data_IF_438612780692
#
_entry.id   IF_438612780692
#
_cell.length_a   1.000
_cell.length_b   1.000
_cell.length_c   1.000
_cell.angle_alpha   90.00
_cell.angle_beta   90.00
_cell.angle_gamma   90.00
#
_symmetry.space_group_name_H-M   'P 1'
#
loop_
_entity.id
_entity.type
_entity.pdbx_description
1 polymer ?
2 non-polymer ?
3 water ?
#
# COMPACT_ATOMS: atom_id res chain seq x y z
N UNK A 14 20.13 -22.67 1.32
CA UNK A 14 20.24 -21.22 1.47
C UNK A 14 19.28 -20.67 2.52
N UNK A 15 19.79 -19.77 3.36
CA UNK A 15 19.00 -19.15 4.43
C UNK A 15 19.01 -17.63 4.28
N UNK A 16 17.95 -17.01 4.77
CA UNK A 16 17.83 -15.56 4.77
C UNK A 16 18.03 -15.07 6.22
N UNK A 17 18.87 -14.06 6.43
CA UNK A 17 19.03 -13.46 7.78
C UNK A 17 17.68 -12.85 8.23
N UNK A 18 16.96 -12.26 7.26
CA UNK A 18 15.65 -11.67 7.41
C UNK A 18 15.02 -11.47 6.02
N UNK A 19 13.70 -11.25 5.96
CA UNK A 19 12.99 -11.02 4.72
C UNK A 19 12.16 -9.73 4.87
N UNK A 20 12.56 -8.66 4.15
CA UNK A 20 11.90 -7.35 4.21
C UNK A 20 11.49 -6.88 2.83
N UNK A 21 10.30 -6.28 2.71
CA UNK A 21 9.81 -5.82 1.42
C UNK A 21 9.14 -4.47 1.50
N UNK A 22 9.30 -3.65 0.46
CA UNK A 22 8.69 -2.33 0.35
C UNK A 22 8.01 -2.31 -1.00
N UNK A 23 6.71 -2.06 -1.01
CA UNK A 23 5.89 -2.05 -2.19
C UNK A 23 5.25 -0.68 -2.27
N UNK A 24 5.50 0.06 -3.37
CA UNK A 24 4.94 1.40 -3.60
C UNK A 24 4.06 1.34 -4.83
N UNK A 25 2.86 1.88 -4.73
CA UNK A 25 1.92 1.95 -5.84
C UNK A 25 1.39 3.36 -6.03
N UNK A 26 1.76 4.01 -7.14
CA UNK A 26 1.33 5.36 -7.43
C UNK A 26 0.23 5.36 -8.46
N UNK A 27 -0.89 5.97 -8.10
CA UNK A 27 -2.06 6.01 -8.96
C UNK A 27 -2.61 7.42 -9.20
N UNK A 28 -2.88 8.13 -8.10
CA UNK A 28 -3.55 9.41 -8.17
C UNK A 28 -2.57 10.54 -8.32
N UNK A 29 -2.21 10.77 -9.59
CA UNK A 29 -1.25 11.78 -10.02
C UNK A 29 -1.88 13.15 -10.16
N UNK A 30 -1.19 14.16 -9.67
CA UNK A 30 -1.69 15.53 -9.73
C UNK A 30 -1.60 16.09 -11.16
N UNK A 31 -0.48 15.82 -11.87
CA UNK A 31 -0.32 16.35 -13.22
C UNK A 31 -0.21 15.32 -14.33
N UNK A 32 -0.43 14.04 -14.03
CA UNK A 32 -0.31 12.99 -15.03
C UNK A 32 -1.54 12.09 -15.05
N UNK A 33 -1.74 11.28 -16.11
CA UNK A 33 -2.91 10.39 -16.11
C UNK A 33 -2.95 9.45 -14.91
N UNK A 34 -4.14 9.28 -14.31
CA UNK A 34 -4.29 8.41 -13.15
C UNK A 34 -4.20 6.94 -13.57
N UNK A 35 -3.67 6.10 -12.69
CA UNK A 35 -3.54 4.67 -12.93
C UNK A 35 -4.52 3.89 -12.04
N UNK A 36 -4.85 2.64 -12.42
CA UNK A 36 -5.82 1.82 -11.69
C UNK A 36 -5.23 0.54 -11.14
N UNK A 37 -4.35 -0.11 -11.89
CA UNK A 37 -3.76 -1.38 -11.50
C UNK A 37 -2.91 -1.36 -10.23
N UNK A 38 -2.08 -0.34 -9.91
CA UNK A 38 -1.25 -0.44 -8.68
C UNK A 38 -2.02 -0.77 -7.38
N UNK A 39 -3.31 -0.37 -7.25
CA UNK A 39 -4.12 -0.67 -6.08
C UNK A 39 -4.20 -2.18 -5.79
N UNK A 40 -4.74 -2.97 -6.73
CA UNK A 40 -4.90 -4.41 -6.58
C UNK A 40 -3.56 -5.11 -6.59
N UNK A 41 -2.64 -4.68 -7.47
CA UNK A 41 -1.31 -5.27 -7.58
C UNK A 41 -0.50 -5.19 -6.29
N UNK A 42 -0.42 -4.01 -5.68
CA UNK A 42 0.29 -3.84 -4.42
C UNK A 42 -0.41 -4.66 -3.31
N UNK A 43 -1.74 -4.63 -3.29
CA UNK A 43 -2.51 -5.39 -2.29
C UNK A 43 -2.30 -6.89 -2.38
N UNK A 44 -2.43 -7.47 -3.57
CA UNK A 44 -2.26 -8.91 -3.76
C UNK A 44 -0.81 -9.36 -3.59
N UNK A 45 0.17 -8.54 -4.03
CA UNK A 45 1.59 -8.90 -3.84
C UNK A 45 1.96 -8.85 -2.35
N UNK A 46 1.37 -7.89 -1.59
CA UNK A 46 1.59 -7.78 -0.13
C UNK A 46 1.19 -9.08 0.56
N UNK A 47 -0.03 -9.60 0.30
CA UNK A 47 -0.51 -10.81 0.94
C UNK A 47 0.31 -12.04 0.56
N UNK A 48 0.71 -12.10 -0.70
CA UNK A 48 1.53 -13.19 -1.20
C UNK A 48 2.90 -13.19 -0.54
N UNK A 49 3.57 -12.02 -0.45
CA UNK A 49 4.88 -11.92 0.21
C UNK A 49 4.78 -12.21 1.71
N UNK A 50 3.68 -11.80 2.36
CA UNK A 50 3.48 -12.09 3.78
C UNK A 50 3.41 -13.63 4.01
N UNK A 51 2.80 -14.37 3.06
CA UNK A 51 2.74 -15.82 3.08
C UNK A 51 4.13 -16.46 3.04
N UNK A 52 5.11 -15.78 2.41
CA UNK A 52 6.49 -16.23 2.30
C UNK A 52 7.38 -15.68 3.45
N UNK A 53 6.76 -15.08 4.51
CA UNK A 53 7.36 -14.54 5.74
C UNK A 53 8.16 -13.25 5.56
N UNK A 54 7.79 -12.44 4.58
CA UNK A 54 8.41 -11.14 4.40
C UNK A 54 7.67 -10.16 5.31
N UNK A 55 8.42 -9.22 5.91
CA UNK A 55 7.81 -8.15 6.67
C UNK A 55 7.58 -7.10 5.58
N UNK A 56 6.31 -6.87 5.21
CA UNK A 56 5.97 -6.01 4.09
C UNK A 56 5.41 -4.66 4.50
N UNK A 57 5.91 -3.59 3.88
CA UNK A 57 5.38 -2.25 4.03
C UNK A 57 4.82 -1.90 2.66
N UNK A 58 3.51 -1.62 2.59
CA UNK A 58 2.86 -1.31 1.33
C UNK A 58 2.36 0.13 1.40
N UNK A 59 2.74 0.96 0.43
CA UNK A 59 2.39 2.37 0.46
C UNK A 59 1.78 2.80 -0.87
N UNK A 60 0.71 3.59 -0.79
CA UNK A 60 0.06 4.11 -1.98
C UNK A 60 0.27 5.60 -2.09
N UNK A 61 0.33 6.09 -3.32
CA UNK A 61 0.37 7.52 -3.67
C UNK A 61 1.39 8.36 -2.89
N UNK A 62 2.69 8.10 -3.11
CA UNK A 62 3.73 8.85 -2.40
C UNK A 62 4.28 10.01 -3.21
N UNK A 63 4.60 11.12 -2.53
CA UNK A 63 5.22 12.29 -3.15
C UNK A 63 6.73 12.00 -3.31
N UNK A 64 7.49 12.94 -3.90
CA UNK A 64 8.93 12.78 -4.10
C UNK A 64 9.64 12.58 -2.79
N UNK A 65 9.43 13.48 -1.80
CA UNK A 65 10.11 13.35 -0.52
C UNK A 65 9.67 12.12 0.28
N UNK A 66 8.42 11.68 0.15
CA UNK A 66 7.93 10.48 0.80
C UNK A 66 8.54 9.23 0.19
N UNK A 67 8.65 9.20 -1.16
CA UNK A 67 9.27 8.09 -1.89
C UNK A 67 10.72 7.94 -1.53
N UNK A 68 11.49 9.05 -1.56
CA UNK A 68 12.90 9.03 -1.22
C UNK A 68 13.13 8.52 0.19
N UNK A 69 12.32 8.98 1.16
CA UNK A 69 12.49 8.54 2.54
C UNK A 69 12.16 7.07 2.71
N UNK A 70 11.08 6.59 2.10
CA UNK A 70 10.69 5.19 2.19
C UNK A 70 11.76 4.27 1.59
N UNK A 71 12.30 4.62 0.41
CA UNK A 71 13.36 3.84 -0.23
C UNK A 71 14.66 3.85 0.62
N UNK A 72 15.06 5.01 1.16
CA UNK A 72 16.22 5.10 2.04
C UNK A 72 16.06 4.21 3.29
N UNK A 73 14.88 4.21 3.91
CA UNK A 73 14.59 3.43 5.10
C UNK A 73 14.62 1.92 4.80
N UNK A 74 14.19 1.52 3.59
CA UNK A 74 14.18 0.12 3.16
C UNK A 74 15.63 -0.31 2.92
N UNK A 75 16.43 0.55 2.25
CA UNK A 75 17.84 0.33 1.98
C UNK A 75 18.62 0.10 3.28
N UNK A 76 18.25 0.81 4.35
CA UNK A 76 18.86 0.72 5.67
C UNK A 76 18.73 -0.67 6.30
N UNK A 77 17.67 -1.42 5.95
CA UNK A 77 17.44 -2.77 6.47
C UNK A 77 18.30 -3.84 5.81
N UNK A 78 18.94 -3.53 4.67
CA UNK A 78 19.67 -4.52 3.89
C UNK A 78 21.07 -4.85 4.41
N UNK A 79 21.13 -5.49 5.58
CA UNK A 79 22.38 -5.96 6.19
C UNK A 79 22.82 -7.26 5.52
N UNK A 80 24.05 -7.73 5.82
CA UNK A 80 24.60 -8.98 5.30
C UNK A 80 23.63 -10.16 5.48
N UNK A 81 23.33 -10.84 4.39
CA UNK A 81 22.46 -12.01 4.41
C UNK A 81 20.97 -11.77 4.35
N UNK A 82 20.54 -10.51 4.44
CA UNK A 82 19.12 -10.17 4.37
C UNK A 82 18.56 -10.33 2.96
N UNK A 83 17.28 -10.74 2.85
CA UNK A 83 16.54 -10.86 1.60
C UNK A 83 15.65 -9.63 1.53
N UNK A 84 15.83 -8.81 0.50
CA UNK A 84 15.01 -7.61 0.32
C UNK A 84 14.23 -7.68 -0.97
N UNK A 85 13.05 -7.07 -1.00
CA UNK A 85 12.25 -7.00 -2.23
C UNK A 85 11.63 -5.62 -2.34
N UNK A 86 11.95 -4.90 -3.40
CA UNK A 86 11.39 -3.56 -3.62
C UNK A 86 10.57 -3.61 -4.88
N UNK A 87 9.29 -3.24 -4.79
CA UNK A 87 8.39 -3.24 -5.93
C UNK A 87 7.81 -1.84 -6.10
N UNK A 88 7.85 -1.31 -7.32
CA UNK A 88 7.26 -0.01 -7.61
C UNK A 88 6.33 -0.14 -8.78
N UNK A 89 5.10 0.34 -8.63
CA UNK A 89 4.12 0.32 -9.71
C UNK A 89 3.64 1.74 -9.89
N UNK A 90 3.78 2.28 -11.10
CA UNK A 90 3.34 3.63 -11.37
C UNK A 90 3.92 4.17 -12.66
N UNK A 91 3.94 5.50 -12.80
CA UNK A 91 4.53 6.12 -13.99
C UNK A 91 6.03 6.06 -13.88
N UNK A 92 6.65 5.84 -15.01
CA UNK A 92 8.09 5.83 -15.14
C UNK A 92 8.50 6.67 -16.32
N UNK A 93 9.75 7.09 -16.35
CA UNK A 93 10.25 7.82 -17.51
C UNK A 93 11.70 7.46 -17.75
N UNK A 94 12.05 7.41 -19.02
CA UNK A 94 13.38 7.05 -19.44
C UNK A 94 14.01 8.23 -20.13
N UNK A 95 15.23 8.58 -19.74
CA UNK A 95 15.96 9.67 -20.36
C UNK A 95 17.42 9.35 -20.40
N UNK A 96 17.92 9.12 -21.62
CA UNK A 96 19.30 8.82 -21.99
C UNK A 96 20.01 7.84 -21.07
N UNK A 97 19.58 6.59 -21.14
CA UNK A 97 20.17 5.51 -20.37
C UNK A 97 19.71 5.38 -18.94
N UNK A 98 18.94 6.36 -18.44
CA UNK A 98 18.46 6.31 -17.06
C UNK A 98 16.96 6.17 -16.99
N UNK A 99 16.46 5.44 -16.01
CA UNK A 99 15.03 5.27 -15.76
C UNK A 99 14.68 5.96 -14.44
N UNK A 100 13.47 6.49 -14.35
CA UNK A 100 13.02 7.25 -13.20
C UNK A 100 11.63 6.87 -12.76
N UNK A 101 11.42 6.80 -11.45
CA UNK A 101 10.12 6.51 -10.83
C UNK A 101 9.47 7.83 -10.56
N UNK A 102 8.26 8.02 -11.08
CA UNK A 102 7.55 9.28 -10.96
C UNK A 102 6.62 9.37 -9.77
N UNK A 103 6.89 10.29 -8.84
CA UNK A 103 5.98 10.47 -7.69
C UNK A 103 4.67 11.20 -8.05
N UNK A 104 3.62 11.06 -7.23
CA UNK A 104 2.31 11.66 -7.54
C UNK A 104 2.31 13.22 -7.61
N UNK A 105 3.30 13.90 -7.00
CA UNK A 105 3.37 15.37 -7.04
C UNK A 105 4.31 15.90 -8.14
N UNK A 106 4.76 15.04 -9.06
CA UNK A 106 5.67 15.43 -10.11
C UNK A 106 5.00 16.36 -11.10
N UNK A 107 5.71 17.43 -11.49
CA UNK A 107 5.12 18.36 -12.46
C UNK A 107 5.10 17.79 -13.89
N UNK A 108 4.33 18.43 -14.76
CA UNK A 108 4.26 18.04 -16.16
C UNK A 108 4.81 19.18 -16.98
N UNK A 109 5.85 18.96 -17.82
CA UNK A 109 6.51 17.68 -18.18
C UNK A 109 7.48 17.11 -17.14
N UNK A 110 7.87 15.83 -17.31
CA UNK A 110 8.80 15.15 -16.41
C UNK A 110 10.19 15.78 -16.36
N UNK A 111 10.81 15.75 -15.18
CA UNK A 111 12.15 16.26 -14.95
C UNK A 111 12.79 15.44 -13.85
N UNK A 112 14.05 15.05 -14.08
CA UNK A 112 14.81 14.17 -13.21
C UNK A 112 14.85 14.56 -11.74
N UNK A 113 15.05 15.86 -11.41
CA UNK A 113 15.17 16.27 -10.01
C UNK A 113 13.91 16.03 -9.18
N UNK A 114 12.74 15.93 -9.85
CA UNK A 114 11.49 15.61 -9.17
C UNK A 114 11.20 14.11 -9.08
N UNK A 115 12.01 13.26 -9.70
CA UNK A 115 11.82 11.82 -9.78
C UNK A 115 12.93 11.04 -9.07
N UNK A 116 12.70 9.72 -8.87
CA UNK A 116 13.71 8.88 -8.24
C UNK A 116 14.47 8.08 -9.30
N UNK A 117 15.77 8.31 -9.42
CA UNK A 117 16.63 7.61 -10.37
C UNK A 117 16.87 6.15 -9.96
N UNK A 118 16.43 5.23 -10.82
CA UNK A 118 16.53 3.79 -10.65
C UNK A 118 17.99 3.34 -10.59
N UNK A 119 18.85 3.95 -11.40
CA UNK A 119 20.26 3.59 -11.43
C UNK A 119 20.95 3.95 -10.13
N UNK A 120 20.54 5.04 -9.47
CA UNK A 120 21.11 5.41 -8.18
C UNK A 120 20.71 4.41 -7.08
N UNK A 121 19.49 3.87 -7.15
CA UNK A 121 19.01 2.87 -6.21
C UNK A 121 19.82 1.59 -6.41
N UNK A 122 19.90 1.10 -7.67
CA UNK A 122 20.66 -0.09 -8.06
C UNK A 122 22.13 0.02 -7.61
N UNK A 123 22.74 1.20 -7.76
CA UNK A 123 24.12 1.49 -7.34
C UNK A 123 24.27 1.39 -5.82
N UNK A 124 23.29 1.89 -5.05
CA UNK A 124 23.32 1.77 -3.61
C UNK A 124 23.10 0.30 -3.19
N UNK A 125 22.27 -0.45 -3.94
CA UNK A 125 21.98 -1.87 -3.69
C UNK A 125 23.22 -2.72 -3.96
N UNK A 126 24.04 -2.36 -4.96
CA UNK A 126 25.28 -3.07 -5.29
C UNK A 126 26.29 -3.08 -4.14
N UNK A 127 26.22 -2.04 -3.26
CA UNK A 127 27.09 -1.89 -2.08
C UNK A 127 26.63 -2.74 -0.87
N UNK A 128 25.46 -3.39 -0.96
CA UNK A 128 24.96 -4.21 0.13
C UNK A 128 25.46 -5.66 -0.01
N UNK A 129 25.49 -6.38 1.11
CA UNK A 129 25.90 -7.79 1.12
C UNK A 129 24.66 -8.65 1.34
N UNK A 130 23.56 -8.31 0.67
CA UNK A 130 22.31 -9.02 0.78
C UNK A 130 22.44 -10.42 0.25
N UNK A 131 21.70 -11.33 0.87
CA UNK A 131 21.60 -12.71 0.42
C UNK A 131 20.82 -12.74 -0.87
N UNK A 132 19.81 -11.85 -1.00
CA UNK A 132 19.01 -11.69 -2.20
C UNK A 132 18.38 -10.32 -2.21
N UNK A 133 18.42 -9.63 -3.35
CA UNK A 133 17.75 -8.34 -3.47
C UNK A 133 17.01 -8.35 -4.76
N UNK A 134 15.69 -8.34 -4.69
CA UNK A 134 14.84 -8.37 -5.88
C UNK A 134 14.25 -6.99 -6.05
N UNK A 135 14.52 -6.33 -7.18
CA UNK A 135 14.02 -4.99 -7.44
C UNK A 135 13.15 -5.10 -8.68
N UNK A 136 11.82 -4.95 -8.49
CA UNK A 136 10.85 -5.05 -9.58
C UNK A 136 10.18 -3.73 -9.87
N UNK A 137 10.22 -3.30 -11.12
CA UNK A 137 9.60 -2.06 -11.56
C UNK A 137 8.48 -2.46 -12.50
N UNK A 138 7.29 -1.92 -12.28
CA UNK A 138 6.13 -2.17 -13.10
C UNK A 138 5.69 -0.77 -13.50
N UNK A 139 6.35 -0.22 -14.51
CA UNK A 139 6.14 1.16 -14.90
C UNK A 139 5.44 1.39 -16.21
N UNK A 140 4.66 2.45 -16.23
CA UNK A 140 3.92 2.95 -17.37
C UNK A 140 4.93 3.94 -17.94
N UNK A 141 5.69 3.51 -18.95
CA UNK A 141 6.81 4.24 -19.57
C UNK A 141 6.42 5.51 -20.34
N UNK A 158 32.43 -9.30 -3.98
CA UNK A 158 31.29 -9.62 -3.13
C UNK A 158 29.97 -9.34 -3.87
N UNK A 159 29.12 -10.37 -3.97
CA UNK A 159 27.86 -10.22 -4.66
C UNK A 159 26.73 -9.72 -3.75
N UNK A 160 25.91 -8.83 -4.30
CA UNK A 160 24.71 -8.34 -3.63
C UNK A 160 23.49 -9.23 -4.01
N UNK A 161 23.67 -10.15 -5.00
CA UNK A 161 22.66 -11.05 -5.53
C UNK A 161 21.43 -10.29 -5.96
N UNK A 162 21.62 -9.28 -6.82
CA UNK A 162 20.52 -8.45 -7.30
C UNK A 162 19.86 -9.08 -8.49
N UNK A 163 18.53 -9.16 -8.44
CA UNK A 163 17.70 -9.63 -9.53
C UNK A 163 16.80 -8.45 -9.81
N UNK A 164 16.95 -7.85 -10.98
CA UNK A 164 16.21 -6.66 -11.38
C UNK A 164 15.22 -7.01 -12.50
N UNK A 165 13.96 -6.73 -12.27
CA UNK A 165 12.89 -6.97 -13.22
C UNK A 165 12.31 -5.64 -13.63
N UNK A 166 12.28 -5.37 -14.93
CA UNK A 166 11.79 -4.10 -15.44
C UNK A 166 10.70 -4.29 -16.48
N UNK A 167 9.43 -4.23 -16.02
CA UNK A 167 8.24 -4.38 -16.82
C UNK A 167 7.78 -3.02 -17.30
N UNK A 168 7.44 -2.92 -18.60
CA UNK A 168 7.00 -1.65 -19.18
C UNK A 168 5.59 -1.75 -19.79
N UNK A 169 4.74 -2.66 -19.28
CA UNK A 169 3.34 -2.86 -19.73
C UNK A 169 2.53 -1.55 -19.76
N UNK A 173 -1.31 2.63 -20.26
CA UNK A 173 -1.56 1.74 -19.12
C UNK A 173 -2.43 0.57 -19.54
N UNK A 174 -1.91 -0.64 -19.38
CA UNK A 174 -2.66 -1.84 -19.74
C UNK A 174 -2.98 -2.65 -18.49
N UNK A 175 -4.21 -3.16 -18.41
CA UNK A 175 -4.67 -4.00 -17.30
C UNK A 175 -5.88 -4.86 -17.69
N UNK A 176 -6.27 -5.77 -16.80
CA UNK A 176 -7.42 -6.65 -17.03
C UNK A 176 -8.39 -6.51 -15.87
N UNK A 177 -9.69 -6.46 -16.19
CA UNK A 177 -10.72 -6.36 -15.15
C UNK A 177 -11.15 -7.77 -14.75
N UNK A 178 -11.08 -8.09 -13.45
CA UNK A 178 -11.46 -9.41 -12.95
C UNK A 178 -12.97 -9.55 -12.75
N UNK A 179 -13.43 -10.77 -12.45
CA UNK A 179 -14.82 -11.12 -12.14
C UNK A 179 -15.34 -10.32 -10.91
N UNK A 180 -14.42 -9.82 -10.07
CA UNK A 180 -14.63 -8.99 -8.89
C UNK A 180 -14.80 -7.49 -9.24
N UNK A 181 -14.32 -7.08 -10.42
CA UNK A 181 -14.36 -5.71 -10.88
C UNK A 181 -13.06 -4.93 -10.64
N UNK A 182 -12.06 -5.61 -10.04
CA UNK A 182 -10.75 -5.06 -9.70
C UNK A 182 -9.80 -5.13 -10.90
N UNK A 183 -8.94 -4.11 -11.02
CA UNK A 183 -7.95 -4.03 -12.11
C UNK A 183 -6.63 -4.72 -11.77
N UNK A 184 -6.22 -5.72 -12.56
CA UNK A 184 -4.96 -6.40 -12.33
C UNK A 184 -4.03 -6.11 -13.51
N UNK A 185 -2.82 -5.65 -13.21
CA UNK A 185 -1.82 -5.38 -14.23
C UNK A 185 -1.35 -6.65 -14.90
N UNK A 186 -0.78 -6.54 -16.11
CA UNK A 186 -0.32 -7.72 -16.86
C UNK A 186 0.85 -8.44 -16.16
N UNK A 187 1.82 -7.67 -15.67
CA UNK A 187 2.98 -8.23 -14.99
C UNK A 187 2.55 -8.97 -13.71
N UNK A 188 1.69 -8.35 -12.91
CA UNK A 188 1.23 -8.95 -11.65
C UNK A 188 0.30 -10.13 -11.84
N UNK A 189 -0.48 -10.16 -12.92
CA UNK A 189 -1.37 -11.29 -13.21
C UNK A 189 -0.57 -12.60 -13.29
N UNK A 190 0.56 -12.57 -13.99
CA UNK A 190 1.42 -13.73 -14.14
C UNK A 190 2.32 -13.94 -12.93
N UNK A 191 2.80 -12.85 -12.32
CA UNK A 191 3.66 -12.91 -11.15
C UNK A 191 2.96 -13.56 -9.98
N UNK A 192 1.71 -13.19 -9.70
CA UNK A 192 0.96 -13.74 -8.57
C UNK A 192 0.71 -15.25 -8.69
N UNK A 193 0.61 -15.76 -9.92
CA UNK A 193 0.40 -17.19 -10.16
C UNK A 193 1.68 -18.03 -9.97
N UNK A 194 2.86 -17.40 -9.91
CA UNK A 194 4.12 -18.12 -9.78
C UNK A 194 4.97 -17.75 -8.57
N UNK A 195 4.65 -16.67 -7.88
CA UNK A 195 5.44 -16.19 -6.76
C UNK A 195 5.61 -17.19 -5.60
N UNK A 196 4.62 -18.09 -5.38
CA UNK A 196 4.72 -19.05 -4.26
C UNK A 196 5.48 -20.34 -4.60
N UNK A 197 5.98 -20.48 -5.85
CA UNK A 197 6.74 -21.66 -6.27
C UNK A 197 8.10 -21.74 -5.57
N UNK A 198 8.53 -22.94 -5.15
CA UNK A 198 9.85 -23.11 -4.55
C UNK A 198 10.86 -23.35 -5.67
N UNK A 199 11.21 -22.28 -6.36
CA UNK A 199 12.17 -22.29 -7.46
C UNK A 199 13.02 -21.03 -7.35
N UNK A 200 14.25 -21.08 -7.90
CA UNK A 200 15.17 -19.92 -7.94
C UNK A 200 14.44 -18.71 -8.56
N UNK A 201 14.53 -17.53 -7.94
CA UNK A 201 13.78 -16.35 -8.39
C UNK A 201 14.01 -15.96 -9.88
N UNK A 202 15.23 -16.14 -10.40
CA UNK A 202 15.54 -15.83 -11.79
C UNK A 202 14.80 -16.75 -12.74
N UNK A 203 14.70 -18.03 -12.37
CA UNK A 203 13.97 -19.04 -13.13
C UNK A 203 12.46 -18.70 -13.11
N UNK A 204 11.95 -18.27 -11.96
CA UNK A 204 10.56 -17.88 -11.75
C UNK A 204 10.20 -16.67 -12.64
N UNK A 205 11.08 -15.65 -12.67
CA UNK A 205 10.88 -14.45 -13.49
C UNK A 205 10.97 -14.76 -14.99
N UNK A 206 11.79 -15.72 -15.38
CA UNK A 206 11.90 -16.15 -16.77
C UNK A 206 10.60 -16.87 -17.21
N UNK A 207 9.94 -17.60 -16.29
CA UNK A 207 8.66 -18.22 -16.59
C UNK A 207 7.61 -17.11 -16.77
N UNK A 208 7.62 -16.07 -15.92
CA UNK A 208 6.71 -14.94 -16.02
C UNK A 208 6.90 -14.21 -17.36
N UNK A 209 8.16 -14.04 -17.82
CA UNK A 209 8.47 -13.43 -19.11
C UNK A 209 7.93 -14.28 -20.28
N UNK A 210 7.98 -15.63 -20.14
CA UNK A 210 7.43 -16.55 -21.14
C UNK A 210 5.91 -16.41 -21.18
N UNK A 211 5.25 -16.36 -20.01
CA UNK A 211 3.81 -16.20 -19.87
C UNK A 211 3.33 -14.93 -20.57
N UNK A 212 4.08 -13.81 -20.39
CA UNK A 212 3.77 -12.52 -21.00
C UNK A 212 4.00 -12.53 -22.51
N UNK A 213 5.00 -13.28 -22.96
CA UNK A 213 5.29 -13.47 -24.37
C UNK A 213 4.22 -14.26 -25.10
N UNK A 214 3.46 -15.10 -24.36
CA UNK A 214 2.33 -15.88 -24.88
C UNK A 214 1.05 -15.03 -24.87
N UNK A 215 0.92 -14.10 -23.90
CA UNK A 215 -0.18 -13.15 -23.72
C UNK A 215 -0.28 -12.28 -24.99
N UNK A 216 -1.49 -12.10 -25.49
CA UNK A 216 -1.75 -11.37 -26.73
C UNK A 216 -1.36 -9.89 -26.70
N UNK A 217 -1.48 -9.24 -25.54
CA UNK A 217 -1.15 -7.83 -25.37
C UNK A 217 0.36 -7.56 -25.47
N UNK A 218 1.18 -8.52 -25.02
CA UNK A 218 2.63 -8.36 -24.95
C UNK A 218 3.45 -9.37 -25.78
N UNK A 219 2.80 -10.11 -26.70
CA UNK A 219 3.38 -11.21 -27.49
C UNK A 219 4.77 -10.95 -28.13
N UNK A 220 4.89 -10.01 -29.05
CA UNK A 220 6.17 -9.75 -29.71
C UNK A 220 6.79 -8.46 -29.27
N UNK A 221 6.59 -8.09 -28.00
CA UNK A 221 7.08 -6.82 -27.47
C UNK A 221 8.10 -6.99 -26.33
N UNK A 222 8.97 -5.98 -26.15
CA UNK A 222 9.96 -5.95 -25.07
C UNK A 222 9.25 -5.44 -23.81
N UNK A 223 8.42 -6.31 -23.19
CA UNK A 223 7.59 -5.97 -22.04
C UNK A 223 8.25 -6.21 -20.68
N UNK A 224 9.22 -7.14 -20.58
CA UNK A 224 9.94 -7.43 -19.34
C UNK A 224 11.42 -7.64 -19.60
N UNK A 225 12.27 -6.87 -18.93
CA UNK A 225 13.72 -7.03 -19.02
C UNK A 225 14.21 -7.50 -17.67
N UNK A 226 14.95 -8.61 -17.62
CA UNK A 226 15.49 -9.12 -16.38
C UNK A 226 17.02 -9.00 -16.40
N UNK A 227 17.60 -8.38 -15.39
CA UNK A 227 19.05 -8.30 -15.24
C UNK A 227 19.37 -8.99 -13.93
N UNK A 228 20.36 -9.88 -13.94
CA UNK A 228 20.65 -10.67 -12.77
C UNK A 228 22.13 -10.90 -12.57
N UNK A 229 22.57 -10.75 -11.33
CA UNK A 229 23.94 -11.05 -10.91
C UNK A 229 23.84 -12.11 -9.79
N UNK A 230 22.93 -13.09 -9.94
CA UNK A 230 22.67 -14.14 -8.96
C UNK A 230 23.48 -15.38 -9.27
N UNK A 231 24.58 -15.59 -8.49
CA UNK A 231 25.50 -16.72 -8.63
C UNK A 231 25.07 -17.97 -7.86
N UNK A 232 24.12 -17.83 -6.92
CA UNK A 232 23.67 -18.98 -6.12
C UNK A 232 22.14 -19.17 -6.15
N UNK A 233 21.68 -20.39 -5.83
CA UNK A 233 20.27 -20.74 -5.90
C UNK A 233 19.45 -20.12 -4.79
N UNK A 234 19.04 -18.86 -4.95
CA UNK A 234 18.22 -18.18 -3.97
C UNK A 234 16.78 -18.12 -4.44
N UNK A 235 15.85 -18.28 -3.51
CA UNK A 235 14.44 -18.24 -3.79
C UNK A 235 13.71 -17.47 -2.71
N UNK A 236 12.58 -16.87 -3.08
CA UNK A 236 11.76 -16.12 -2.14
C UNK A 236 11.23 -17.03 -1.00
N UNK A 237 11.18 -18.36 -1.22
CA UNK A 237 10.70 -19.37 -0.29
C UNK A 237 11.77 -19.83 0.73
N UNK A 238 13.04 -19.37 0.59
CA UNK A 238 14.13 -19.76 1.50
C UNK A 238 13.81 -19.40 2.93
N UNK A 239 14.06 -20.31 3.89
CA UNK A 239 13.70 -20.01 5.28
C UNK A 239 14.56 -18.93 5.94
N UNK A 240 14.02 -18.29 6.98
CA UNK A 240 14.77 -17.30 7.75
C UNK A 240 15.63 -18.04 8.78
N UNK A 241 16.83 -17.51 9.12
CA UNK A 241 17.71 -18.10 10.12
C UNK A 241 16.99 -18.31 11.47
N UNK A 242 17.42 -19.33 12.21
CA UNK A 242 16.82 -19.68 13.48
C UNK A 242 16.90 -18.57 14.51
N UNK A 243 15.83 -18.41 15.29
CA UNK A 243 15.75 -17.37 16.29
C UNK A 243 16.61 -17.67 17.51
N UNK A 244 17.01 -18.93 17.73
CA UNK A 244 17.89 -19.27 18.86
C UNK A 244 19.28 -18.63 18.72
N UNK A 245 19.72 -18.37 17.49
CA UNK A 245 21.05 -17.80 17.27
C UNK A 245 21.05 -16.54 16.42
N UNK A 246 19.89 -16.13 15.88
CA UNK A 246 19.76 -14.96 15.03
C UNK A 246 18.47 -14.24 15.38
N UNK A 247 18.57 -13.25 16.28
CA UNK A 247 17.43 -12.47 16.76
C UNK A 247 17.14 -11.22 15.95
N UNK A 248 17.74 -11.06 14.76
CA UNK A 248 17.47 -9.88 13.93
C UNK A 248 16.06 -9.90 13.35
N UNK A 249 15.56 -11.09 13.05
CA UNK A 249 14.23 -11.26 12.48
C UNK A 249 13.11 -10.84 13.49
N UNK A 250 13.32 -11.12 14.79
CA UNK A 250 12.40 -10.79 15.88
C UNK A 250 12.29 -9.29 16.08
N UNK A 251 13.43 -8.58 16.07
CA UNK A 251 13.47 -7.11 16.19
C UNK A 251 12.65 -6.47 15.05
N UNK A 252 12.87 -6.94 13.81
CA UNK A 252 12.15 -6.39 12.66
C UNK A 252 10.68 -6.74 12.70
N UNK A 253 10.28 -7.86 13.31
CA UNK A 253 8.87 -8.21 13.50
C UNK A 253 8.23 -7.25 14.53
N UNK A 254 8.98 -6.87 15.57
CA UNK A 254 8.51 -5.94 16.59
C UNK A 254 8.37 -4.54 16.00
N UNK A 255 9.31 -4.13 15.14
CA UNK A 255 9.24 -2.82 14.48
C UNK A 255 8.12 -2.79 13.44
N UNK A 256 7.86 -3.90 12.73
CA UNK A 256 6.75 -3.98 11.77
C UNK A 256 5.44 -3.90 12.55
N UNK A 257 5.31 -4.64 13.65
CA UNK A 257 4.10 -4.62 14.46
C UNK A 257 3.83 -3.22 15.02
N UNK A 258 4.87 -2.52 15.48
CA UNK A 258 4.77 -1.16 16.03
C UNK A 258 4.20 -0.19 14.99
N UNK A 259 4.70 -0.23 13.74
CA UNK A 259 4.24 0.62 12.64
C UNK A 259 2.93 0.17 11.99
N UNK A 260 2.29 -0.90 12.50
CA UNK A 260 1.06 -1.39 11.89
C UNK A 260 -0.09 -1.54 12.89
N UNK A 261 -0.10 -0.71 13.93
CA UNK A 261 -1.17 -0.75 14.93
C UNK A 261 -2.40 0.05 14.51
N UNK A 262 -3.55 -0.60 14.51
CA UNK A 262 -4.83 0.01 14.15
C UNK A 262 -5.50 0.47 15.45
N UNK A 263 -6.19 1.63 15.44
CA UNK A 263 -6.92 2.04 16.64
C UNK A 263 -8.01 1.01 16.98
N UNK A 264 -8.26 0.83 18.27
CA UNK A 264 -9.32 -0.08 18.71
C UNK A 264 -10.67 0.58 18.47
N UNK A 265 -11.69 -0.23 18.20
CA UNK A 265 -13.06 0.20 17.95
C UNK A 265 -13.58 1.00 19.16
N UNK A 266 -14.28 2.12 18.92
CA UNK A 266 -14.77 2.94 20.04
C UNK A 266 -16.23 3.28 19.96
N UNK A 267 -16.88 3.40 21.13
CA UNK A 267 -18.29 3.69 21.19
C UNK A 267 -18.52 5.05 21.84
N UNK A 268 -19.17 5.96 21.12
CA UNK A 268 -19.48 7.31 21.58
C UNK A 268 -20.94 7.45 21.93
N UNK A 269 -21.24 7.96 23.13
CA UNK A 269 -22.62 8.18 23.56
C UNK A 269 -22.95 9.64 23.38
N UNK A 270 -24.13 9.92 22.81
CA UNK A 270 -24.56 11.30 22.58
C UNK A 270 -25.67 11.68 23.56
N UNK A 271 -25.84 12.99 23.84
CA UNK A 271 -26.83 13.49 24.79
C UNK A 271 -28.29 13.09 24.46
N UNK A 272 -28.63 13.00 23.17
CA UNK A 272 -29.97 12.57 22.75
C UNK A 272 -30.26 11.08 23.00
N UNK A 273 -29.23 10.31 23.32
CA UNK A 273 -29.37 8.88 23.59
C UNK A 273 -28.79 7.97 22.54
N UNK A 274 -28.43 8.52 21.37
CA UNK A 274 -27.85 7.73 20.27
C UNK A 274 -26.42 7.29 20.63
N UNK A 275 -26.10 6.02 20.37
CA UNK A 275 -24.73 5.51 20.59
C UNK A 275 -24.14 5.15 19.23
N UNK A 276 -22.94 5.65 18.94
CA UNK A 276 -22.25 5.45 17.67
C UNK A 276 -21.00 4.63 17.85
N UNK A 277 -20.75 3.67 16.96
CA UNK A 277 -19.51 2.92 16.99
C UNK A 277 -18.63 3.38 15.85
N UNK A 278 -17.36 3.59 16.15
CA UNK A 278 -16.34 4.00 15.19
C UNK A 278 -15.45 2.78 15.00
N UNK A 279 -15.38 2.28 13.77
CA UNK A 279 -14.56 1.12 13.43
C UNK A 279 -13.40 1.48 12.52
N UNK A 280 -12.34 0.66 12.54
CA UNK A 280 -11.13 0.93 11.77
C UNK A 280 -10.66 -0.34 11.03
N UNK A 281 -10.19 -0.16 9.80
CA UNK A 281 -9.65 -1.25 9.00
C UNK A 281 -8.43 -0.77 8.22
N UNK A 282 -7.48 -1.66 7.94
CA UNK A 282 -6.30 -1.30 7.17
C UNK A 282 -6.31 -1.93 5.80
N UNK A 283 -5.94 -1.14 4.80
CA UNK A 283 -5.88 -1.60 3.43
C UNK A 283 -4.39 -1.69 3.04
N UNK A 284 -3.60 -0.65 3.37
CA UNK A 284 -2.17 -0.53 3.13
C UNK A 284 -1.52 0.07 4.37
N UNK A 285 -0.18 0.11 4.43
CA UNK A 285 0.54 0.68 5.56
C UNK A 285 0.16 2.14 5.82
N UNK A 286 -0.20 2.89 4.75
CA UNK A 286 -0.59 4.30 4.92
C UNK A 286 -2.07 4.57 4.60
N UNK A 287 -2.90 3.52 4.42
CA UNK A 287 -4.30 3.63 4.05
C UNK A 287 -5.18 2.96 5.10
N UNK A 288 -6.03 3.74 5.75
CA UNK A 288 -6.93 3.22 6.77
C UNK A 288 -8.36 3.62 6.45
N UNK A 289 -9.32 2.73 6.65
CA UNK A 289 -10.73 3.00 6.47
C UNK A 289 -11.37 3.18 7.85
N UNK A 290 -12.13 4.26 8.01
CA UNK A 290 -12.89 4.56 9.21
C UNK A 290 -14.38 4.38 8.87
N UNK A 291 -15.13 3.68 9.70
CA UNK A 291 -16.55 3.56 9.50
C UNK A 291 -17.33 3.92 10.76
N UNK A 292 -18.53 4.47 10.58
CA UNK A 292 -19.39 4.78 11.69
C UNK A 292 -20.66 3.98 11.54
N UNK A 293 -21.14 3.46 12.64
CA UNK A 293 -22.33 2.66 12.70
C UNK A 293 -23.17 3.11 13.90
N UNK A 294 -24.49 2.99 13.81
CA UNK A 294 -25.36 3.37 14.90
C UNK A 294 -25.66 2.13 15.73
N UNK A 295 -25.12 2.05 16.96
CA UNK A 295 -25.32 0.92 17.87
C UNK A 295 -26.73 0.98 18.53
N UNK A 296 -27.15 2.18 18.91
CA UNK A 296 -28.45 2.38 19.54
C UNK A 296 -29.10 3.70 19.12
N UNK A 297 -30.38 3.64 18.74
CA UNK A 297 -31.16 4.80 18.36
C UNK A 297 -32.43 4.74 19.18
N UNK A 298 -32.64 5.71 20.09
CA UNK A 298 -33.85 5.72 20.90
C UNK A 298 -35.12 5.76 20.04
N UNK A 299 -36.22 5.15 20.50
CA UNK A 299 -37.46 5.17 19.70
C UNK A 299 -37.94 6.55 19.26
N UNK A 300 -37.73 7.59 20.10
CA UNK A 300 -38.11 8.96 19.83
C UNK A 300 -37.42 9.56 18.57
N UNK A 301 -36.24 9.01 18.20
CA UNK A 301 -35.48 9.47 17.05
C UNK A 301 -35.86 8.67 15.80
N UNK A 302 -36.41 9.33 14.77
CA UNK A 302 -36.85 8.64 13.57
C UNK A 302 -35.69 8.27 12.64
N UNK A 303 -34.72 9.17 12.49
CA UNK A 303 -33.61 9.01 11.58
C UNK A 303 -32.38 9.71 12.14
N UNK A 304 -31.22 9.04 12.09
CA UNK A 304 -29.96 9.65 12.49
C UNK A 304 -28.79 9.16 11.64
N UNK A 305 -27.82 10.03 11.43
CA UNK A 305 -26.62 9.69 10.68
C UNK A 305 -25.40 10.21 11.39
N UNK A 306 -24.35 9.41 11.47
CA UNK A 306 -23.12 9.83 12.11
C UNK A 306 -22.08 10.00 11.02
N UNK A 307 -21.51 11.20 10.94
CA UNK A 307 -20.53 11.56 9.93
C UNK A 307 -19.21 11.92 10.58
N UNK A 308 -18.08 11.58 9.93
CA UNK A 308 -16.78 11.99 10.39
C UNK A 308 -16.35 13.22 9.59
N UNK A 309 -15.88 14.26 10.28
CA UNK A 309 -15.53 15.52 9.64
C UNK A 309 -14.31 16.20 10.32
N UNK A 310 -13.84 17.31 9.73
CA UNK A 310 -12.75 18.13 10.24
C UNK A 310 -11.47 17.35 10.58
N UNK A 311 -10.95 16.61 9.60
CA UNK A 311 -9.72 15.85 9.78
C UNK A 311 -8.51 16.79 9.71
N UNK A 312 -7.32 16.41 10.23
CA UNK A 312 -6.14 17.29 10.11
C UNK A 312 -5.85 17.70 8.66
N UNK A 313 -5.53 18.97 8.42
CA UNK A 313 -5.31 19.51 7.05
C UNK A 313 -4.23 18.78 6.25
N UNK A 314 -3.18 18.28 6.91
CA UNK A 314 -2.12 17.54 6.22
C UNK A 314 -2.62 16.27 5.54
N UNK A 315 -3.74 15.68 6.01
CA UNK A 315 -4.29 14.47 5.42
C UNK A 315 -4.90 14.68 4.04
N UNK A 316 -5.32 15.92 3.71
CA UNK A 316 -5.89 16.28 2.42
C UNK A 316 -7.11 15.44 2.03
N UNK A 317 -8.08 15.29 2.94
CA UNK A 317 -9.30 14.52 2.66
C UNK A 317 -10.37 15.46 2.10
N UNK A 318 -10.85 15.16 0.90
CA UNK A 318 -11.90 15.97 0.29
C UNK A 318 -13.23 15.49 0.87
N UNK A 319 -13.99 16.38 1.54
CA UNK A 319 -15.27 15.94 2.17
C UNK A 319 -16.29 15.28 1.23
N UNK A 320 -16.17 15.52 -0.07
CA UNK A 320 -17.05 14.89 -1.06
C UNK A 320 -16.71 13.40 -1.31
N UNK A 321 -15.59 12.90 -0.75
CA UNK A 321 -15.18 11.49 -0.85
C UNK A 321 -15.26 10.74 0.50
N UNK A 322 -15.71 11.43 1.56
CA UNK A 322 -15.87 10.85 2.88
C UNK A 322 -17.36 10.54 3.13
N UNK A 323 -17.65 9.69 4.16
CA UNK A 323 -19.00 9.35 4.62
C UNK A 323 -19.89 8.72 3.57
N UNK A 324 -19.35 7.72 2.85
CA UNK A 324 -20.07 7.04 1.80
C UNK A 324 -20.86 5.83 2.29
N UNK A 325 -21.92 5.48 1.58
CA UNK A 325 -22.76 4.35 1.94
C UNK A 325 -22.14 2.97 1.78
N UNK A 326 -21.08 2.88 0.98
CA UNK A 326 -20.35 1.63 0.72
C UNK A 326 -18.85 1.91 0.73
N UNK A 327 -18.01 0.89 1.01
CA UNK A 327 -16.56 1.12 0.99
C UNK A 327 -16.03 1.45 -0.41
N UNK A 328 -16.63 0.86 -1.44
CA UNK A 328 -16.23 1.02 -2.85
C UNK A 328 -16.30 2.48 -3.29
N UNK A 329 -17.31 3.22 -2.81
CA UNK A 329 -17.49 4.63 -3.13
C UNK A 329 -16.34 5.54 -2.63
N UNK A 330 -15.54 5.05 -1.67
CA UNK A 330 -14.38 5.77 -1.14
C UNK A 330 -13.07 5.44 -1.86
N UNK A 331 -13.10 4.44 -2.74
CA UNK A 331 -11.93 3.95 -3.45
C UNK A 331 -11.32 2.73 -2.79
N UNK A 332 -12.07 2.08 -1.88
CA UNK A 332 -11.65 0.91 -1.14
C UNK A 332 -12.37 -0.33 -1.68
N UNK A 333 -11.67 -1.15 -2.47
CA UNK A 333 -12.31 -2.36 -3.02
C UNK A 333 -11.75 -3.67 -2.40
N UNK A 334 -10.63 -3.56 -1.72
CA UNK A 334 -9.95 -4.62 -0.98
C UNK A 334 -10.30 -4.24 0.45
N UNK A 335 -10.93 -5.17 1.20
CA UNK A 335 -11.51 -4.92 2.54
C UNK A 335 -12.76 -4.08 2.21
N UNK A 336 -13.73 -4.69 1.52
CA UNK A 336 -14.96 -4.05 1.05
C UNK A 336 -16.19 -4.79 1.58
N UNK A 337 -16.28 -6.12 1.36
CA UNK A 337 -17.38 -6.92 1.92
C UNK A 337 -17.06 -7.53 3.30
N UNK A 338 -15.88 -7.17 3.86
CA UNK A 338 -15.38 -7.60 5.16
C UNK A 338 -15.62 -6.54 6.26
N UNK A 339 -16.55 -5.58 6.02
CA UNK A 339 -16.93 -4.51 6.96
C UNK A 339 -18.46 -4.60 7.19
N UNK A 340 -18.95 -4.30 8.40
CA UNK A 340 -20.40 -4.41 8.66
C UNK A 340 -21.31 -3.60 7.74
N UNK A 341 -22.55 -4.07 7.55
CA UNK A 341 -23.52 -3.37 6.70
C UNK A 341 -24.10 -2.14 7.41
N UNK A 342 -24.68 -1.21 6.62
CA UNK A 342 -25.39 0.00 7.06
C UNK A 342 -24.52 1.03 7.80
N UNK A 343 -23.24 1.14 7.40
CA UNK A 343 -22.27 2.08 7.96
C UNK A 343 -21.98 3.20 6.95
N UNK A 344 -21.29 4.25 7.40
CA UNK A 344 -20.78 5.27 6.51
C UNK A 344 -19.25 5.09 6.50
N UNK A 345 -18.60 5.15 5.32
CA UNK A 345 -17.16 4.86 5.21
C UNK A 345 -16.33 6.04 4.74
N UNK A 346 -15.09 6.12 5.25
CA UNK A 346 -14.14 7.18 4.93
C UNK A 346 -12.75 6.59 4.82
N UNK A 347 -12.10 6.81 3.69
CA UNK A 347 -10.76 6.32 3.43
C UNK A 347 -9.70 7.41 3.68
N UNK A 348 -8.78 7.16 4.64
CA UNK A 348 -7.64 8.04 4.91
C UNK A 348 -6.43 7.38 4.24
N UNK A 349 -6.11 7.81 3.03
CA UNK A 349 -5.07 7.23 2.20
C UNK A 349 -3.71 7.93 2.26
N UNK A 350 -3.58 8.97 3.07
CA UNK A 350 -2.32 9.70 3.16
C UNK A 350 -1.83 9.82 4.58
N UNK A 351 -1.80 8.68 5.32
CA UNK A 351 -1.36 8.63 6.73
C UNK A 351 0.10 9.02 6.95
N UNK A 352 0.94 8.87 5.92
CA UNK A 352 2.34 9.27 5.98
C UNK A 352 2.50 10.82 6.13
N UNK A 353 1.44 11.58 5.84
CA UNK A 353 1.46 13.03 5.98
C UNK A 353 1.07 13.50 7.41
N UNK A 354 0.54 12.61 8.24
CA UNK A 354 0.10 12.94 9.59
C UNK A 354 1.29 13.16 10.53
N UNK A 355 1.49 14.41 10.99
CA UNK A 355 2.56 14.79 11.92
C UNK A 355 2.08 14.99 13.37
N UNK A 356 0.79 14.75 13.64
CA UNK A 356 0.17 14.93 14.95
C UNK A 356 -0.82 13.75 15.22
N UNK A 357 -1.53 13.80 16.36
CA UNK A 357 -2.55 12.81 16.68
C UNK A 357 -3.70 12.97 15.69
N UNK A 358 -4.34 11.85 15.34
CA UNK A 358 -5.48 11.90 14.44
C UNK A 358 -6.71 12.32 15.23
N UNK A 359 -7.00 13.63 15.23
CA UNK A 359 -8.14 14.23 15.92
C UNK A 359 -9.15 14.62 14.84
N UNK A 360 -10.39 14.18 15.01
CA UNK A 360 -11.46 14.51 14.08
C UNK A 360 -12.80 14.60 14.84
N UNK A 361 -13.84 15.07 14.16
CA UNK A 361 -15.14 15.24 14.77
C UNK A 361 -16.14 14.22 14.27
N UNK A 362 -16.91 13.65 15.20
CA UNK A 362 -18.03 12.78 14.89
C UNK A 362 -19.27 13.65 15.06
N UNK A 363 -19.90 13.98 13.94
CA UNK A 363 -21.10 14.80 13.88
C UNK A 363 -22.32 13.90 13.81
N UNK A 364 -23.32 14.16 14.65
CA UNK A 364 -24.54 13.37 14.65
C UNK A 364 -25.68 14.28 14.24
N UNK A 365 -26.34 13.93 13.14
CA UNK A 365 -27.50 14.65 12.65
C UNK A 365 -28.67 13.75 12.95
N UNK A 366 -29.66 14.24 13.69
CA UNK A 366 -30.78 13.42 14.08
C UNK A 366 -32.11 14.15 13.97
N UNK A 367 -33.18 13.38 13.77
CA UNK A 367 -34.50 13.94 13.63
C UNK A 367 -35.46 13.27 14.57
N UNK A 368 -36.28 14.07 15.22
CA UNK A 368 -37.37 13.55 16.03
C UNK A 368 -38.56 13.41 15.09
N UNK A 369 -39.40 12.40 15.29
CA UNK A 369 -40.55 12.16 14.42
C UNK A 369 -41.43 13.40 14.09
N UNK A 370 -41.89 14.13 15.09
CA UNK A 370 -42.75 15.28 14.86
C UNK A 370 -42.04 16.61 15.03
N UNK A 371 -40.80 16.72 14.54
CA UNK A 371 -40.06 17.97 14.69
C UNK A 371 -39.76 18.65 13.36
N UNK A 372 -39.64 20.00 13.41
CA UNK A 372 -39.43 20.90 12.27
C UNK A 372 -38.14 20.67 11.50
N UNK A 373 -36.98 20.64 12.19
CA UNK A 373 -35.71 20.49 11.49
C UNK A 373 -34.76 19.45 12.13
N UNK A 374 -33.64 19.15 11.45
CA UNK A 374 -32.64 18.20 11.92
C UNK A 374 -31.82 18.83 13.03
N UNK A 375 -31.50 18.05 14.06
CA UNK A 375 -30.70 18.52 15.18
C UNK A 375 -29.27 18.06 14.96
N UNK A 376 -28.29 18.94 15.18
CA UNK A 376 -26.89 18.60 15.03
C UNK A 376 -26.19 18.58 16.39
N UNK A 377 -25.24 17.66 16.54
CA UNK A 377 -24.45 17.51 17.75
C UNK A 377 -23.06 17.05 17.34
N UNK A 378 -22.00 17.64 17.88
CA UNK A 378 -20.63 17.29 17.50
C UNK A 378 -19.81 16.80 18.68
N UNK A 379 -18.91 15.87 18.44
CA UNK A 379 -18.07 15.29 19.48
C UNK A 379 -16.66 15.09 18.91
N UNK A 380 -15.61 15.58 19.58
CA UNK A 380 -14.23 15.42 19.10
C UNK A 380 -13.68 14.05 19.55
N UNK A 381 -12.86 13.41 18.68
CA UNK A 381 -12.29 12.08 18.92
C UNK A 381 -10.79 12.09 18.62
N UNK A 382 -9.99 11.46 19.48
CA UNK A 382 -8.55 11.34 19.25
C UNK A 382 -8.22 9.87 19.13
N UNK A 383 -7.69 9.42 17.98
CA UNK A 383 -7.34 7.98 17.84
C UNK A 383 -5.82 7.74 17.74
N UNK A 384 -5.02 8.67 18.26
CA UNK A 384 -3.57 8.59 18.29
C UNK A 384 -2.93 8.70 16.92
N UNK A 385 -1.80 8.00 16.74
CA UNK A 385 -1.10 8.00 15.46
C UNK A 385 -1.16 6.57 14.87
N UNK A 386 -2.19 6.31 14.02
CA UNK A 386 -2.37 4.95 13.51
C UNK A 386 -1.44 4.53 12.39
N UNK A 387 -1.12 3.21 12.33
CA UNK A 387 -0.28 2.60 11.33
C UNK A 387 1.11 3.30 11.24
N UNK A 388 1.58 3.74 10.05
CA UNK A 388 2.89 4.35 9.91
C UNK A 388 2.98 5.73 10.53
N UNK A 389 1.84 6.36 10.93
CA UNK A 389 1.85 7.66 11.62
C UNK A 389 2.53 7.58 12.98
N UNK A 390 2.62 6.38 13.58
CA UNK A 390 3.27 6.11 14.86
C UNK A 390 4.78 6.42 14.81
N UNK A 391 5.42 6.23 13.65
CA UNK A 391 6.87 6.42 13.48
C UNK A 391 7.32 7.88 13.58
#
# INVERSE_FOLDING_TARGET
GPGSDNKEQTTDQPLAKDKVALLIGNMNYREHPKLKAPLVDVYELTNLLRQLDFKVVSLLDLTEYEMRNAVDEFLLLLDKGVYGLLYYAGHGYENFGNSFMVPVDAPNPYRSENCLCVQNILKLMQEKETGLNVFLLDMCRKRNDYDDTIPILDALKVTANIVFGYATCQGAEAFEIQHSGLANGIFMKFLKDRLLEDKKITVLLDEVAEDMGKCHLTKGKQALEIRSSLSEKRALTDPIQGTEYSAESLVRNLQWAKAHELPESMCLKFDCGVQIQLGFAAEFSNVMIIYTSIVYKPPEIIMCDAYVTDFPLDLDIDPKDANKGTPEETGSYLVSKDLPKHCLYTRLSSLQKLKEHLVFTVCLSYQYSGLEDTVEDKQEVNVGKPLIAKLDMHRGLGRKTCFQ
#
